data_IF_011610561620
#
_entry.id   IF_011610561620
#
_cell.length_a   1.000
_cell.length_b   1.000
_cell.length_c   1.000
_cell.angle_alpha   90.00
_cell.angle_beta   90.00
_cell.angle_gamma   90.00
#
_symmetry.space_group_name_H-M   'P 1'
#
loop_
_entity.id
_entity.type
_entity.pdbx_description
1 polymer ?
#
# COMPACT_ATOMS: atom_id res chain seq x y z
N UNK A 1 32.50 21.50 14.49
CA UNK A 1 31.51 21.60 13.94
C UNK A 1 31.58 21.59 12.57
N UNK A 2 31.74 21.96 11.47
CA UNK A 2 31.10 21.60 9.97
C UNK A 2 30.30 20.32 9.69
N UNK A 3 31.16 19.41 10.09
CA UNK A 3 30.80 18.07 10.07
C UNK A 3 29.38 17.56 10.91
N UNK A 4 29.68 18.14 12.11
CA UNK A 4 28.57 17.61 13.17
C UNK A 4 26.93 18.63 12.56
N UNK A 5 27.42 19.59 12.00
CA UNK A 5 26.32 20.55 11.45
C UNK A 5 25.65 20.05 10.02
N UNK A 6 26.63 19.27 9.50
CA UNK A 6 26.23 18.76 8.08
C UNK A 6 25.36 17.92 8.46
N UNK A 7 25.65 16.31 9.65
CA UNK A 7 25.09 15.65 10.34
C UNK A 7 24.41 15.89 10.25
N UNK A 8 23.54 16.66 11.42
CA UNK A 8 22.49 17.65 11.90
C UNK A 8 21.39 18.08 10.67
N UNK A 9 22.13 18.57 9.70
CA UNK A 9 21.23 19.33 9.10
C UNK A 9 20.52 18.34 7.80
N UNK A 10 21.15 16.99 7.70
CA UNK A 10 20.91 15.93 6.63
C UNK A 10 19.89 15.32 7.44
N UNK A 11 20.12 15.01 8.82
CA UNK A 11 19.06 14.00 9.91
C UNK A 11 18.02 15.07 10.21
N UNK A 12 18.13 16.07 10.05
CA UNK A 12 16.86 17.21 10.49
C UNK A 12 15.63 17.07 9.23
N UNK A 13 16.90 17.38 7.92
CA UNK A 13 16.29 17.29 6.44
C UNK A 13 15.25 16.05 6.51
N UNK A 14 15.90 14.43 6.46
CA UNK A 14 15.40 13.61 6.55
C UNK A 14 13.97 13.50 7.78
N UNK A 15 13.83 13.99 8.87
CA UNK A 15 13.13 14.07 9.83
C UNK A 15 11.70 14.90 9.38
N UNK A 16 12.41 16.08 9.05
CA UNK A 16 10.71 17.17 8.46
C UNK A 16 10.31 16.44 6.74
N UNK A 17 11.19 15.47 6.33
CA UNK A 17 10.44 14.55 4.88
C UNK A 17 8.98 13.85 5.23
N UNK A 18 9.61 13.44 6.44
CA UNK A 18 8.33 12.10 7.18
C UNK A 18 7.71 12.82 8.13
N UNK A 19 7.87 13.73 9.06
CA UNK A 19 7.30 14.19 9.86
C UNK A 19 6.98 15.47 10.47
N UNK A 20 6.02 16.43 10.62
CA UNK A 20 4.45 15.64 11.08
C UNK A 20 3.71 14.37 10.23
N UNK A 21 3.24 13.61 10.29
CA UNK A 21 2.35 12.73 9.82
C UNK A 21 0.99 13.53 9.48
N UNK A 22 0.27 13.75 10.09
CA UNK A 22 -0.52 15.25 10.42
C UNK A 22 -0.28 16.83 10.80
N UNK A 23 -0.64 18.05 9.81
CA UNK A 23 -0.20 19.27 9.66
C UNK A 23 -0.50 20.05 11.21
N UNK A 24 0.68 19.98 11.43
CA UNK A 24 1.06 20.84 13.37
C UNK A 24 0.81 22.39 13.03
N UNK A 25 0.26 23.23 13.28
CA UNK A 25 0.11 24.55 13.14
C UNK A 25 -0.87 25.49 13.34
N UNK A 26 -1.13 26.83 13.27
CA UNK A 26 -1.97 27.45 13.03
C UNK A 26 -2.35 28.28 12.10
N UNK A 27 -3.29 27.99 10.90
CA UNK A 27 -3.60 28.59 9.70
C UNK A 27 -2.64 28.42 9.07
N UNK A 28 -2.04 29.75 8.25
CA UNK A 28 -1.03 29.34 7.30
C UNK A 28 0.86 28.64 8.11
N UNK A 29 0.43 29.41 8.71
CA UNK A 29 1.98 28.71 10.00
C UNK A 29 1.81 27.40 10.39
N UNK A 30 2.41 26.44 9.58
CA UNK A 30 2.77 25.11 10.21
C UNK A 30 3.10 24.00 9.41
N UNK A 31 3.46 23.41 10.13
CA UNK A 31 4.91 22.14 9.69
C UNK A 31 4.24 20.89 9.60
N UNK A 32 3.87 20.18 7.66
CA UNK A 32 3.74 18.67 7.49
C UNK A 32 4.99 18.52 6.90
N UNK A 33 5.25 17.28 7.23
CA UNK A 33 6.35 16.11 6.40
C UNK A 33 5.89 15.94 5.29
N UNK A 34 6.81 16.32 3.81
CA UNK A 34 6.87 16.35 3.01
C UNK A 34 6.10 15.03 2.25
N UNK A 35 5.98 14.35 2.79
CA UNK A 35 5.60 12.64 1.98
C UNK A 35 3.74 13.15 2.52
N UNK A 36 3.39 13.05 3.90
CA UNK A 36 2.32 13.16 4.85
C UNK A 36 1.59 13.62 3.34
N UNK A 37 2.22 15.04 3.35
CA UNK A 37 1.62 16.29 2.44
C UNK A 37 1.07 16.04 1.44
N UNK A 38 1.91 15.01 0.62
CA UNK A 38 1.65 14.81 -0.86
C UNK A 38 1.20 13.22 -1.34
N UNK A 39 1.02 12.81 -0.16
CA UNK A 39 1.07 11.67 -0.05
C UNK A 39 -0.31 10.92 -1.32
N UNK A 40 -1.78 11.86 -1.03
CA UNK A 40 -2.41 11.93 -2.43
C UNK A 40 -2.08 11.66 -3.79
N UNK A 41 -1.36 12.40 -4.14
CA UNK A 41 -0.77 12.99 -5.24
C UNK A 41 0.03 11.88 -6.07
N UNK A 42 1.29 11.30 -4.30
CA UNK A 42 2.15 9.82 -4.76
C UNK A 42 0.98 9.09 -4.91
N UNK A 43 -0.03 8.41 -4.40
CA UNK A 43 -1.00 7.89 -4.44
C UNK A 43 -1.55 7.42 -6.18
N UNK A 44 -1.79 8.44 -6.40
CA UNK A 44 -2.57 8.57 -7.83
C UNK A 44 -1.54 8.11 -9.05
N UNK A 45 -0.05 8.87 -8.89
CA UNK A 45 0.93 8.25 -9.56
C UNK A 45 1.18 6.83 -9.30
N UNK A 46 1.45 6.32 -8.17
CA UNK A 46 1.47 4.88 -7.90
C UNK A 46 0.80 4.09 -7.97
N UNK A 47 -0.72 4.56 -8.04
CA UNK A 47 -2.04 3.84 -8.76
C UNK A 47 -1.84 3.93 -10.15
N UNK A 48 -1.63 4.80 -10.91
CA UNK A 48 -1.41 5.00 -12.26
C UNK A 48 -0.63 4.31 -12.87
N UNK A 49 0.83 4.16 -12.71
CA UNK A 49 1.92 3.10 -13.00
C UNK A 49 1.48 1.82 -12.35
N UNK A 50 0.77 1.49 -11.26
CA UNK A 50 1.08 0.18 -10.73
C UNK A 50 -0.36 -0.43 -12.14
N UNK A 51 -1.14 0.15 -12.36
CA UNK A 51 -2.18 -0.13 -12.84
C UNK A 51 -1.81 -0.56 -14.50
N UNK A 52 -0.65 0.07 -14.95
CA UNK A 52 -0.17 -0.20 -16.02
C UNK A 52 0.56 -1.20 -16.29
N UNK A 53 1.34 -1.60 -14.96
CA UNK A 53 2.26 -2.69 -15.21
C UNK A 53 1.82 -3.57 -14.99
N UNK A 54 0.66 -3.75 -12.86
CA UNK A 54 0.34 -4.82 -12.47
C UNK A 54 -1.61 -5.60 -13.05
N UNK A 55 -2.03 -4.31 -13.63
CA UNK A 55 -3.35 -3.98 -14.33
C UNK A 55 -3.88 -5.66 -15.19
N UNK A 56 -3.09 -7.24 -14.51
CA UNK A 56 -3.86 -8.19 -14.99
C UNK A 56 -3.79 -8.82 -13.48
N UNK A 57 -5.25 -8.85 -13.29
CA UNK A 57 -5.56 -9.73 -11.96
C UNK A 57 -5.71 -10.67 -11.91
N UNK A 58 -5.72 -11.44 -12.98
CA UNK A 58 -5.73 -12.36 -13.32
C UNK A 58 -4.65 -13.60 -13.21
N UNK A 59 -3.28 -13.14 -13.20
CA UNK A 59 -2.02 -13.62 -12.63
C UNK A 59 -1.91 -13.43 -11.26
N UNK A 60 -2.45 -12.77 -10.45
CA UNK A 60 -2.64 -13.01 -8.98
C UNK A 60 -3.61 -13.58 -8.53
N UNK A 61 -4.73 -13.51 -9.23
CA UNK A 61 -5.42 -15.33 -9.21
C UNK A 61 -5.01 -16.15 -9.48
N UNK A 62 -4.34 -16.49 -10.10
CA UNK A 62 -3.63 -17.93 -10.68
C UNK A 62 -3.03 -17.99 -9.11
N UNK A 63 -1.84 -17.37 -9.40
CA UNK A 63 -0.75 -17.29 -8.27
C UNK A 63 -2.04 -17.79 -6.84
N UNK A 64 -2.52 -17.09 -6.51
CA UNK A 64 -3.61 -17.49 -5.03
C UNK A 64 -4.29 -18.95 -5.29
N UNK A 65 -3.92 -19.98 -6.11
CA UNK A 65 -4.76 -21.04 -6.39
C UNK A 65 -5.83 -21.26 -5.99
N UNK A 66 -7.16 -21.38 -7.20
CA UNK A 66 -8.06 -21.12 -7.00
C UNK A 66 -8.71 -22.21 -6.38
N UNK A 67 -8.09 -23.52 -6.02
CA UNK A 67 -8.54 -24.23 -5.82
C UNK A 67 -8.62 -24.68 -3.95
N UNK A 68 -7.57 -23.83 -3.68
CA UNK A 68 -7.66 -22.77 -2.01
C UNK A 68 -8.30 -21.90 -1.74
N UNK A 69 -8.64 -21.30 -2.87
CA UNK A 69 -9.97 -20.65 -2.26
C UNK A 69 -11.67 -21.10 -2.40
N UNK A 70 -11.37 -22.44 -2.99
CA UNK A 70 -13.13 -23.41 -2.92
C UNK A 70 -12.80 -23.88 -1.92
N UNK A 71 -11.41 -24.73 -1.48
CA UNK A 71 -11.54 -25.57 -0.50
C UNK A 71 -11.24 -24.41 1.11
N UNK A 72 -11.27 -23.10 1.10
CA UNK A 72 -12.20 -22.64 2.22
C UNK A 72 -12.99 -22.22 2.60
N UNK A 73 -13.72 -21.87 1.01
CA UNK A 73 -15.45 -21.60 0.96
C UNK A 73 -15.75 -22.51 1.31
N UNK A 74 -15.99 -23.80 0.71
CA UNK A 74 -16.33 -24.95 1.15
C UNK A 74 -16.00 -25.41 2.59
N UNK A 75 -15.01 -25.17 3.32
CA UNK A 75 -14.73 -25.69 4.59
C UNK A 75 -15.47 -24.65 5.67
N UNK A 76 -15.94 -23.26 5.40
CA UNK A 76 -16.70 -22.19 6.20
C UNK A 76 -18.24 -22.21 5.92
N UNK A 77 -18.68 -22.76 4.59
CA UNK A 77 -19.74 -22.75 4.41
C UNK A 77 -20.71 -24.01 4.09
N UNK A 78 -20.06 -25.16 4.29
CA UNK A 78 -20.61 -26.74 4.36
C UNK A 78 -20.85 -26.78 5.99
N UNK A 79 -20.38 -26.62 6.55
CA UNK A 79 -21.02 -26.63 8.36
C UNK A 79 -22.33 -25.76 8.98
N UNK A 80 -22.26 -25.01 7.69
CA UNK A 80 -23.54 -23.90 8.01
C UNK A 80 -24.38 -23.96 7.17
N UNK A 81 -24.29 -25.30 6.13
CA UNK A 81 -25.47 -25.29 5.10
C UNK A 81 -27.01 -25.62 5.68
N UNK A 82 -26.79 -26.47 6.65
CA UNK A 82 -28.33 -26.67 7.40
C UNK A 82 -28.92 -25.42 8.06
N UNK A 83 -27.86 -25.03 8.38
CA UNK A 83 -28.40 -23.48 9.01
C UNK A 83 -29.13 -22.39 7.63
N UNK A 84 -28.35 -22.70 6.84
CA UNK A 84 -29.16 -21.40 5.98
C UNK A 84 -30.02 -21.80 5.38
N UNK A 85 -30.35 -23.09 5.04
CA UNK A 85 -31.56 -23.94 4.31
C UNK A 85 -32.31 -23.56 5.51
N UNK A 86 -32.61 -23.68 6.39
CA UNK A 86 -33.50 -23.80 7.43
C UNK A 86 -33.50 -22.02 7.56
N UNK A 87 -32.75 -21.05 7.75
CA UNK A 87 -33.22 -19.22 7.43
C UNK A 87 -33.86 -19.14 6.16
N UNK A 88 -33.56 -19.62 5.05
CA UNK A 88 -34.21 -19.46 3.80
C UNK A 88 -35.66 -20.01 3.83
N UNK A 89 -35.78 -20.93 4.27
CA UNK A 89 -36.66 -21.93 4.32
C UNK A 89 -37.85 -21.00 5.58
N UNK A 90 -37.81 -20.64 6.32
CA UNK A 90 -38.48 -20.14 7.55
C UNK A 90 -38.75 -18.43 7.15
N UNK A 91 -37.94 -17.64 6.43
CA UNK A 91 -37.91 -16.04 5.51
C UNK A 91 -38.64 -16.32 4.48
N UNK A 92 -39.21 -17.40 3.63
CA UNK A 92 -40.02 -17.66 1.97
C UNK A 92 -41.25 -18.48 2.98
N UNK A 93 -41.34 -19.32 3.82
CA UNK A 93 -42.28 -20.21 3.87
C UNK A 93 -41.91 -20.95 4.85
N UNK A 94 -42.18 -20.13 6.16
CA UNK A 94 -42.31 -21.46 7.17
C UNK A 94 -43.19 -22.47 7.37
N UNK A 95 -44.41 -21.89 7.01
CA UNK A 95 -45.43 -23.30 7.18
C UNK A 95 -45.08 -24.51 6.76
N UNK A 96 -44.90 -24.33 5.53
CA UNK A 96 -44.52 -25.58 4.78
C UNK A 96 -42.79 -25.98 5.33
N UNK A 97 -41.81 -25.57 5.69
CA UNK A 97 -40.96 -26.15 6.02
C UNK A 97 -41.46 -26.91 7.34
N UNK A 98 -42.01 -26.19 8.68
CA UNK A 98 -42.73 -27.03 9.79
C UNK A 98 -43.39 -28.56 9.41
N UNK A 99 -44.25 -28.35 8.02
CA UNK A 99 -44.89 -29.31 8.28
C UNK A 99 -44.14 -30.24 7.07
N UNK A 100 -42.96 -30.22 6.82
CA UNK A 100 -42.23 -31.11 5.90
C UNK A 100 -41.76 -32.50 6.53
N UNK A 101 -41.88 -33.51 6.25
CA UNK A 101 -41.31 -34.59 6.94
C UNK A 101 -40.20 -34.85 6.72
N UNK A 102 -39.37 -35.49 8.14
CA UNK A 102 -37.93 -35.42 8.82
C UNK A 102 -36.97 -36.27 7.37
N UNK A 103 -37.67 -37.07 6.79
CA UNK A 103 -37.07 -37.38 5.65
C UNK A 103 -36.84 -37.01 3.93
N UNK A 104 -38.33 -35.76 4.03
CA UNK A 104 -37.93 -35.16 3.30
C UNK A 104 -36.84 -34.12 3.10
N UNK A 105 -36.73 -33.34 4.67
CA UNK A 105 -35.68 -32.15 4.94
C UNK A 105 -34.42 -33.21 4.99
N UNK A 106 -34.14 -34.26 5.46
CA UNK A 106 -33.07 -34.85 5.72
C UNK A 106 -32.27 -35.06 4.32
N UNK A 107 -33.43 -35.40 3.05
CA UNK A 107 -32.78 -35.23 2.04
C UNK A 107 -32.43 -34.01 1.25
N UNK A 108 -33.10 -32.90 1.27
CA UNK A 108 -32.81 -31.44 1.13
C UNK A 108 -31.33 -30.90 1.45
N UNK A 109 -31.30 -31.23 2.74
CA UNK A 109 -29.83 -31.27 3.31
C UNK A 109 -29.04 -31.81 2.81
N UNK A 110 -29.00 -33.19 2.89
CA UNK A 110 -27.78 -34.25 2.04
C UNK A 110 -27.73 -33.80 0.41
N UNK A 111 -28.90 -33.66 -0.35
CA UNK A 111 -28.63 -33.18 -1.71
C UNK A 111 -27.77 -31.46 -1.92
N UNK A 112 -28.23 -30.78 -1.09
CA UNK A 112 -27.34 -29.12 -1.21
C UNK A 112 -25.93 -29.49 -0.79
N UNK A 113 -25.72 -30.04 0.54
CA UNK A 113 -24.48 -30.55 0.71
C UNK A 113 -23.34 -31.19 -0.63
N UNK A 114 -24.15 -31.97 -1.21
CA UNK A 114 -23.72 -33.05 -2.33
C UNK A 114 -23.26 -31.93 -3.70
N UNK A 115 -24.17 -30.83 -3.95
CA UNK A 115 -24.14 -29.98 -5.02
C UNK A 115 -23.50 -28.50 -4.85
N UNK A 116 -22.83 -28.23 -3.09
CA UNK A 116 -22.44 -27.04 -2.93
C UNK A 116 -21.01 -27.24 -4.08
N UNK A 117 -19.72 -28.23 -3.59
CA UNK A 117 -18.38 -28.37 -3.59
C UNK A 117 -18.51 -28.06 -5.23
N UNK A 118 -19.17 -28.65 -6.31
CA UNK A 118 -18.81 -28.36 -7.57
C UNK A 118 -19.84 -26.82 -7.75
N UNK A 119 -20.75 -26.42 -7.67
CA UNK A 119 -21.33 -25.20 -7.24
C UNK A 119 -20.38 -24.05 -7.01
N UNK A 120 -19.76 -24.38 -6.20
CA UNK A 120 -17.92 -23.14 -5.78
C UNK A 120 -17.40 -23.48 -6.87
N UNK A 121 -17.20 -24.30 -7.23
CA UNK A 121 -15.69 -24.30 -7.75
C UNK A 121 -15.92 -23.64 -9.31
N UNK A 122 -17.29 -24.24 -10.03
CA UNK A 122 -17.28 -23.35 -11.22
C UNK A 122 -17.83 -21.56 -10.77
N UNK A 123 -18.17 -21.38 -9.55
CA UNK A 123 -18.36 -19.68 -9.25
C UNK A 123 -17.19 -19.21 -8.86
N UNK A 124 -15.90 -20.05 -8.61
CA UNK A 124 -14.76 -19.41 -8.41
C UNK A 124 -13.69 -19.28 -9.96
N UNK A 125 -14.11 -20.18 -10.65
CA UNK A 125 -13.93 -20.38 -12.09
C UNK A 125 -14.28 -19.08 -12.65
N UNK A 126 -15.78 -18.95 -12.58
CA UNK A 126 -16.08 -18.08 -13.45
C UNK A 126 -15.97 -16.59 -12.57
N UNK A 127 -15.58 -15.99 -11.63
CA UNK A 127 -15.01 -15.05 -11.05
C UNK A 127 -13.39 -14.93 -11.55
N UNK A 128 -12.41 -15.75 -11.91
CA UNK A 128 -11.55 -15.82 -12.00
C UNK A 128 -11.07 -15.13 -13.69
N UNK A 129 -12.06 -16.01 -14.44
CA UNK A 129 -12.13 -15.17 -15.49
C UNK A 129 -12.66 -14.03 -15.71
N UNK A 130 -13.94 -13.97 -15.33
CA UNK A 130 -14.16 -11.95 -15.58
C UNK A 130 -13.51 -10.95 -14.25
N UNK A 131 -12.87 -11.58 -13.60
CA UNK A 131 -11.91 -10.46 -12.23
C UNK A 131 -11.52 -9.12 -12.57
N UNK A 132 -10.75 -8.90 -13.98
CA UNK A 132 -10.48 -7.50 -14.32
C UNK A 132 -11.91 -6.91 -14.75
N UNK A 133 -12.79 -7.19 -15.28
CA UNK A 133 -14.44 -6.66 -14.99
C UNK A 133 -14.82 -6.29 -13.77
N UNK A 134 -14.59 -7.33 -13.07
CA UNK A 134 -15.56 -6.86 -11.72
C UNK A 134 -15.43 -6.44 -10.67
N UNK A 135 -13.29 -5.93 -10.81
CA UNK A 135 -12.91 -5.34 -9.86
C UNK A 135 -12.27 -4.38 -10.64
N UNK A 136 -12.62 -2.81 -10.16
CA UNK A 136 -12.08 -1.47 -10.84
C UNK A 136 -10.76 -1.47 -9.58
N UNK A 137 -9.27 -2.08 -10.36
CA UNK A 137 -8.58 -1.70 -9.20
C UNK A 137 -7.83 -0.23 -8.80
N UNK A 138 -8.15 0.83 -10.03
CA UNK A 138 -8.03 1.68 -9.37
C UNK A 138 -8.80 2.55 -8.46
N UNK A 139 -9.94 2.26 -8.34
CA UNK A 139 -10.87 2.66 -7.29
C UNK A 139 -10.60 1.88 -6.18
N UNK A 140 -10.50 0.92 -5.92
CA UNK A 140 -9.80 -0.13 -5.04
C UNK A 140 -8.78 0.61 -4.55
N UNK A 141 -7.61 0.86 -5.00
CA UNK A 141 -6.29 1.32 -4.86
C UNK A 141 -6.58 2.98 -4.21
N UNK A 142 -7.10 3.59 -4.56
CA UNK A 142 -7.58 4.71 -4.44
C UNK A 142 -8.41 4.71 -3.02
N UNK A 143 -9.19 4.10 -2.86
CA UNK A 143 -10.10 3.73 -1.92
C UNK A 143 -9.02 3.60 -0.57
N UNK A 144 -8.38 2.59 -0.60
CA UNK A 144 -7.82 2.14 0.29
C UNK A 144 -6.57 3.07 0.75
N UNK A 145 -5.79 3.78 -0.35
CA UNK A 145 -4.74 4.73 -0.27
C UNK A 145 -5.32 6.06 0.63
N UNK A 146 -6.63 6.62 0.42
CA UNK A 146 -7.48 7.51 1.53
C UNK A 146 -7.47 6.94 3.11
N UNK A 147 -7.70 5.59 3.61
CA UNK A 147 -8.00 5.08 4.31
C UNK A 147 -6.92 5.07 5.43
N UNK A 148 -5.58 4.58 4.46
CA UNK A 148 -4.20 4.78 5.12
C UNK A 148 -3.28 5.87 4.18
N UNK A 149 -3.35 6.72 4.84
CA UNK A 149 -2.98 8.10 4.45
C UNK A 149 -1.11 7.76 4.68
N UNK A 150 -0.65 7.54 5.80
CA UNK A 150 0.24 6.90 6.04
C UNK A 150 1.06 5.64 5.51
N UNK A 151 0.68 5.03 4.51
CA UNK A 151 1.10 3.65 3.83
C UNK A 151 2.67 3.98 3.33
N UNK A 152 2.29 5.58 2.59
CA UNK A 152 3.39 5.82 1.48
C UNK A 152 4.64 6.20 2.48
N UNK A 153 4.46 6.73 3.83
CA UNK A 153 5.39 6.73 4.70
C UNK A 153 5.89 5.86 5.20
N UNK A 154 5.24 4.83 5.76
CA UNK A 154 6.21 3.50 6.26
C UNK A 154 6.88 2.79 4.82
N UNK A 155 6.11 2.99 3.60
CA UNK A 155 7.16 2.35 2.53
C UNK A 155 8.29 3.23 2.77
N UNK A 156 8.27 3.79 2.65
CA UNK A 156 9.58 4.67 2.40
C UNK A 156 10.30 5.38 3.50
N UNK A 157 9.49 4.85 4.46
CA UNK A 157 10.50 4.53 5.88
C UNK A 157 11.29 3.18 5.88
N UNK A 158 10.25 2.05 6.16
CA UNK A 158 10.78 0.58 6.15
C UNK A 158 11.52 0.64 4.85
N UNK A 159 11.73 0.94 3.81
CA UNK A 159 12.19 0.26 2.44
C UNK A 159 13.54 1.51 2.36
N UNK A 160 13.98 2.63 2.89
CA UNK A 160 14.43 3.40 2.58
C UNK A 160 15.54 4.08 3.87
N UNK A 161 15.41 3.25 4.84
CA UNK A 161 15.63 3.71 6.53
C UNK A 161 17.27 3.01 6.46
N UNK A 162 17.51 2.79 5.79
CA UNK A 162 19.55 2.22 5.45
C UNK A 162 19.84 3.53 5.01
N UNK A 163 19.27 3.39 3.82
CA UNK A 163 19.75 4.54 2.80
C UNK A 163 19.66 5.95 3.07
N UNK A 164 18.79 6.37 3.77
CA UNK A 164 18.76 7.92 4.69
C UNK A 164 19.70 7.80 5.91
N UNK A 165 19.89 6.57 6.54
CA UNK A 165 20.73 6.84 7.29
C UNK A 165 22.80 6.95 6.62
N UNK A 166 22.72 5.74 5.65
CA UNK A 166 24.17 6.17 4.96
C UNK A 166 24.28 7.70 4.19
N UNK A 167 23.06 8.54 4.19
CA UNK A 167 23.24 9.99 3.91
C UNK A 167 23.49 10.86 5.12
N UNK A 168 22.74 10.29 6.26
CA UNK A 168 23.15 11.15 7.25
C UNK A 168 24.82 10.87 7.64
N UNK A 169 25.46 9.72 7.69
CA UNK A 169 26.70 9.58 8.06
C UNK A 169 27.76 10.28 6.77
N UNK A 170 27.11 10.06 5.65
CA UNK A 170 27.67 10.67 4.59
C UNK A 170 27.94 12.13 4.71
N UNK A 171 26.78 12.69 4.67
CA UNK A 171 26.49 14.43 5.26
C UNK A 171 27.88 14.62 6.42
N UNK A 172 28.04 14.39 7.29
CA UNK A 172 29.11 14.70 8.05
C UNK A 172 30.51 14.82 7.52
N UNK A 173 30.55 13.81 6.60
CA UNK A 173 31.75 13.90 5.53
C UNK A 173 31.83 14.83 4.40
N UNK A 174 30.47 15.40 3.74
CA UNK A 174 30.45 15.80 3.03
C UNK A 174 30.77 17.59 3.37
N UNK A 175 29.70 17.78 4.74
CA UNK A 175 29.91 19.22 5.62
C UNK A 175 31.30 19.07 6.14
N UNK A 176 31.82 18.36 6.31
CA UNK A 176 33.58 18.57 7.06
C UNK A 176 34.25 18.75 5.80
N UNK A 177 34.15 18.02 4.71
CA UNK A 177 35.01 18.50 3.61
C UNK A 177 34.90 19.83 2.94
N UNK A 178 33.57 20.52 3.03
CA UNK A 178 33.37 22.05 2.39
C UNK A 178 33.69 22.92 3.69
N UNK A 179 33.54 22.46 4.66
CA UNK A 179 33.73 23.27 6.11
C UNK A 179 35.29 23.80 5.90
N UNK A 180 36.10 22.33 5.37
CA UNK A 180 37.41 22.62 5.38
C UNK A 180 38.17 23.12 4.28
N UNK A 181 37.38 23.69 3.44
CA UNK A 181 37.39 24.66 2.39
C UNK A 181 37.01 26.33 2.62
N UNK A 182 35.95 25.95 3.50
CA UNK A 182 35.41 27.48 4.39
C UNK A 182 36.82 28.38 5.16
N UNK A 183 37.24 27.15 5.89
CA UNK A 183 38.42 27.25 6.46
C UNK A 183 39.42 28.11 6.30
N UNK A 184 39.94 28.17 5.29
CA UNK A 184 41.18 29.39 5.12
C UNK A 184 40.44 30.22 4.04
N UNK A 185 39.62 30.26 4.02
CA UNK A 185 38.24 31.52 3.10
C UNK A 185 38.48 32.38 4.55
N UNK A 186 37.55 32.33 5.36
CA UNK A 186 37.88 32.59 6.44
C UNK A 186 38.84 33.71 7.24
N UNK A 187 40.20 32.38 7.37
CA UNK A 187 41.20 33.06 7.76
C UNK A 187 41.73 34.40 7.11
N UNK A 188 41.87 33.64 5.41
CA UNK A 188 41.61 34.75 4.39
C UNK A 188 41.10 36.74 4.55
N UNK A 189 39.86 36.21 4.94
CA UNK A 189 38.86 37.20 4.83
C UNK A 189 38.43 37.33 6.54
N UNK A 190 38.58 37.41 7.60
CA UNK A 190 37.19 37.07 8.63
C UNK A 190 36.52 38.29 9.17
N UNK A 191 35.90 38.51 8.07
CA UNK A 191 34.23 38.81 8.53
C UNK A 191 33.27 38.62 9.03
N UNK A 192 32.93 39.42 9.77
CA UNK A 192 31.03 38.80 10.64
C UNK A 192 30.58 37.72 9.68
N UNK A 193 29.88 38.46 8.19
CA UNK A 193 29.05 37.76 7.33
C UNK A 193 29.32 36.68 7.10
N UNK A 194 30.68 35.88 6.80
CA UNK A 194 31.08 35.10 6.04
C UNK A 194 30.82 33.89 6.98
N UNK A 195 30.82 33.88 8.31
CA UNK A 195 30.57 32.55 8.40
C UNK A 195 28.59 32.20 8.65
N UNK A 196 28.25 32.59 8.97
CA UNK A 196 26.33 33.12 8.56
C UNK A 196 26.36 32.37 7.36
N UNK A 197 26.67 33.37 6.30
CA UNK A 197 26.72 33.09 4.97
C UNK A 197 27.69 31.56 4.06
N UNK A 198 28.25 31.26 4.23
CA UNK A 198 28.96 30.16 4.62
C UNK A 198 28.21 29.26 5.17
N UNK A 199 28.22 29.13 6.48
CA UNK A 199 27.26 28.67 6.82
C UNK A 199 26.06 27.69 5.91
N UNK A 200 25.48 29.19 5.68
CA UNK A 200 23.98 28.78 4.50
C UNK A 200 24.11 28.01 3.58
N UNK A 201 25.53 27.93 2.78
CA UNK A 201 26.08 27.74 1.50
C UNK A 201 26.63 26.11 1.92
N UNK A 202 27.17 26.07 3.38
CA UNK A 202 27.62 24.91 3.32
C UNK A 202 26.42 23.71 3.45
N UNK A 203 25.44 24.15 3.92
CA UNK A 203 24.21 23.59 4.76
C UNK A 203 23.12 23.16 3.21
N UNK A 204 23.43 24.12 2.40
CA UNK A 204 22.71 24.29 1.32
C UNK A 204 22.96 23.12 0.08
N UNK A 205 24.40 22.88 -0.09
CA UNK A 205 25.28 22.56 -1.07
C UNK A 205 25.32 20.88 -0.47
N UNK A 206 25.15 20.90 0.69
CA UNK A 206 25.55 19.28 1.59
C UNK A 206 23.80 18.62 1.42
N UNK A 207 23.26 19.47 1.63
CA UNK A 207 21.44 18.80 1.43
C UNK A 207 21.22 18.34 0.07
N UNK A 208 22.22 19.71 -1.32
CA UNK A 208 21.94 19.20 -2.64
C UNK A 208 23.20 18.05 -3.24
N UNK A 209 23.60 17.77 -2.39
CA UNK A 209 24.78 16.67 -2.66
C UNK A 209 23.75 14.96 -2.53
N UNK A 210 23.49 15.48 -1.12
CA UNK A 210 22.57 14.26 -0.22
C UNK A 210 21.74 13.83 -1.40
N UNK A 211 20.79 14.68 -1.61
CA UNK A 211 19.70 14.56 -2.48
C UNK A 211 20.17 13.69 -3.48
N UNK A 212 20.96 14.41 -4.07
CA UNK A 212 21.78 14.04 -6.05
C UNK A 212 22.10 12.30 -5.52
N UNK A 213 22.54 11.93 -4.44
CA UNK A 213 23.53 10.68 -3.90
C UNK A 213 22.30 9.30 -3.65
N UNK A 214 20.96 10.39 -3.30
CA UNK A 214 19.70 9.16 -3.75
C UNK A 214 19.37 8.86 -4.55
N UNK A 215 19.10 9.76 -5.19
CA UNK A 215 18.35 9.53 -6.55
C UNK A 215 19.18 9.75 -8.18
N UNK A 216 20.30 9.82 -7.95
CA UNK A 216 21.20 9.99 -9.44
C UNK A 216 22.85 9.24 -9.16
N UNK A 217 23.17 8.66 -10.22
CA UNK A 217 22.69 8.32 -11.57
C UNK A 217 21.78 7.37 -11.54
N UNK A 218 20.66 7.34 -12.54
CA UNK A 218 19.67 6.54 -13.02
C UNK A 218 19.92 5.21 -13.40
N UNK A 219 21.34 5.29 -14.31
CA UNK A 219 21.66 3.95 -14.34
C UNK A 219 23.21 4.00 -14.00
N UNK A 220 23.56 2.67 -13.71
CA UNK A 220 24.68 2.56 -12.98
C UNK A 220 25.62 2.81 -13.64
N UNK A 221 26.83 3.95 -13.49
CA UNK A 221 28.26 4.72 -14.45
C UNK A 221 29.11 3.90 -13.37
N UNK A 222 30.06 3.46 -14.43
CA UNK A 222 31.15 2.81 -14.03
C UNK A 222 32.17 4.20 -14.39
N UNK A 223 32.98 4.75 -12.86
CA UNK A 223 33.57 5.69 -13.19
C UNK A 223 35.42 4.65 -12.52
N UNK A 224 36.03 4.55 -13.70
CA UNK A 224 37.15 3.99 -13.18
C UNK A 224 37.48 2.06 -12.78
N UNK A 225 37.34 2.04 -11.15
CA UNK A 225 36.98 0.75 -11.12
C UNK A 225 35.30 0.91 -10.20
N UNK A 226 34.87 1.82 -9.92
CA UNK A 226 33.62 2.40 -8.76
C UNK A 226 32.89 2.08 -9.55
N UNK A 227 31.59 1.80 -9.07
CA UNK A 227 30.28 1.58 -9.74
C UNK A 227 29.74 2.53 -8.98
N UNK A 228 29.13 3.88 -9.77
CA UNK A 228 28.10 4.76 -8.81
C UNK A 228 26.93 4.71 -9.53
N UNK A 229 25.68 4.15 -8.86
CA UNK A 229 24.27 4.46 -8.95
C UNK A 229 23.95 5.62 -7.71
N UNK A 230 22.33 5.44 -7.94
CA UNK A 230 21.77 6.22 -6.65
C UNK A 230 21.38 5.00 -6.14
N UNK A 231 21.82 5.16 -4.26
CA UNK A 231 21.23 4.38 -3.30
C UNK A 231 20.07 3.89 -3.15
N UNK A 232 19.17 5.07 -3.59
CA UNK A 232 17.85 4.06 -3.44
C UNK A 232 17.94 2.65 -4.97
N UNK A 233 18.32 3.32 -6.27
CA UNK A 233 17.76 2.60 -7.21
C UNK A 233 19.41 1.11 -7.00
N UNK A 234 19.92 1.12 -6.53
CA UNK A 234 20.88 -0.04 -6.23
C UNK A 234 19.98 -0.85 -5.33
N UNK A 235 19.55 -0.51 -4.40
CA UNK A 235 18.58 -1.48 -3.35
C UNK A 235 17.13 -1.80 -3.84
N UNK A 236 17.05 -1.72 -5.56
CA UNK A 236 15.85 -1.54 -5.75
C UNK A 236 15.07 -3.18 -5.80
N UNK A 237 15.55 -4.05 -5.25
CA UNK A 237 14.70 -5.61 -5.02
C UNK A 237 14.51 -5.36 -3.93
N UNK A 238 15.92 -5.12 -2.76
CA UNK A 238 14.77 -5.23 -1.46
C UNK A 238 13.73 -3.85 -0.77
N UNK A 239 13.84 -2.79 -1.65
CA UNK A 239 12.31 -1.92 -1.68
C UNK A 239 11.37 -2.27 -2.20
N UNK A 240 11.65 -3.14 -3.13
CA UNK A 240 10.81 -4.09 -4.04
C UNK A 240 9.97 -4.61 -2.80
N UNK A 241 10.85 -5.90 -2.46
CA UNK A 241 10.38 -6.58 -1.21
C UNK A 241 9.41 -5.83 -0.21
N UNK A 242 9.81 -5.30 -0.02
CA UNK A 242 9.25 -4.09 1.27
C UNK A 242 8.24 -3.72 1.11
N UNK A 243 8.05 -2.97 -0.33
CA UNK A 243 6.99 -2.35 -1.37
C UNK A 243 5.49 -3.61 -1.27
N UNK A 244 6.15 -4.68 -1.73
CA UNK A 244 5.51 -5.53 -2.63
C UNK A 244 4.48 -5.92 -1.13
N UNK A 245 4.96 -6.43 -0.06
CA UNK A 245 4.81 -7.07 1.53
C UNK A 245 3.83 -6.00 1.97
N UNK A 246 3.75 -4.66 2.20
CA UNK A 246 3.34 -3.74 2.66
C UNK A 246 2.10 -3.86 1.74
N UNK A 247 1.93 -3.61 0.29
CA UNK A 247 0.95 -3.74 -0.49
C UNK A 247 0.09 -4.66 -0.29
N UNK A 248 0.51 -5.79 -0.21
CA UNK A 248 -0.01 -7.22 -0.75
C UNK A 248 -0.84 -6.97 0.77
N UNK A 249 -0.57 -6.80 2.01
CA UNK A 249 -0.70 -6.73 3.41
C UNK A 249 -2.09 -6.19 3.63
N UNK A 250 -1.92 -4.88 3.14
CA UNK A 250 -3.00 -3.87 3.21
C UNK A 250 -3.79 -3.39 1.97
N UNK A 251 -3.36 -2.83 0.97
CA UNK A 251 -4.08 -2.56 -0.35
C UNK A 251 -4.91 -3.58 -1.11
N UNK A 252 -4.43 -5.23 -1.68
CA UNK A 252 -4.76 -5.62 -2.39
C UNK A 252 -4.50 -7.14 -1.48
N UNK A 253 -5.32 -7.26 -0.70
CA UNK A 253 -6.14 -8.53 0.51
C UNK A 253 -6.98 -8.82 -0.13
N UNK A 254 -7.62 -10.36 -0.39
CA UNK A 254 -8.54 -11.37 -0.50
C UNK A 254 -9.82 -10.00 -0.28
N UNK A 255 -10.01 -10.07 1.17
CA UNK A 255 -10.87 -9.41 1.90
C UNK A 255 -11.20 -8.11 0.88
N UNK A 256 -10.45 -7.35 0.69
CA UNK A 256 -10.59 -6.20 -0.06
C UNK A 256 -10.97 -6.15 -1.54
N UNK A 257 -10.59 -7.21 -2.05
CA UNK A 257 -10.60 -7.61 -3.50
C UNK A 257 -12.41 -8.02 -3.50
N UNK A 258 -12.82 -9.07 -2.52
CA UNK A 258 -13.84 -9.55 -2.60
C UNK A 258 -15.01 -8.78 -2.36
N UNK A 259 -14.48 -7.77 -1.60
CA UNK A 259 -15.40 -6.13 -1.06
C UNK A 259 -15.74 -5.48 -2.67
N UNK A 260 -14.66 -5.31 -3.10
CA UNK A 260 -14.57 -4.80 -4.55
C UNK A 260 -15.58 -5.35 -5.43
N UNK A 261 -15.43 -6.67 -5.44
CA UNK A 261 -16.32 -7.17 -6.37
C UNK A 261 -17.58 -7.05 -5.93
N UNK A 262 -18.13 -7.22 -4.52
CA UNK A 262 -19.24 -7.25 -4.59
C UNK A 262 -20.51 -5.90 -4.20
N UNK A 263 -19.76 -4.91 -3.89
CA UNK A 263 -19.81 -3.49 -3.28
C UNK A 263 -19.27 -2.20 -4.37
N UNK A 264 -18.23 -2.54 -5.23
CA UNK A 264 -18.01 -1.63 -6.28
C UNK A 264 -18.80 -1.61 -7.32
N UNK A 265 -18.33 -0.81 -8.57
CA UNK A 265 -19.41 -0.35 -9.53
C UNK A 265 -19.84 -1.46 -10.35
N UNK A 266 -18.91 -2.58 -10.48
CA UNK A 266 -19.50 -3.89 -10.74
C UNK A 266 -20.32 -4.79 -10.28
N UNK A 267 -20.52 -4.27 -8.67
CA UNK A 267 -21.11 -5.46 -7.99
C UNK A 267 -22.84 -6.01 -8.57
N UNK A 268 -23.23 -5.79 -9.02
CA UNK A 268 -24.37 -6.17 -9.87
C UNK A 268 -24.34 -7.42 -11.44
N UNK A 269 -22.80 -6.85 -11.68
CA UNK A 269 -22.06 -8.59 -12.07
C UNK A 269 -22.17 -9.71 -11.32
N UNK A 270 -20.92 -9.26 -10.07
CA UNK A 270 -21.02 -10.39 -9.36
C UNK A 270 -21.80 -10.53 -9.04
N UNK A 271 -22.78 -10.43 -8.64
CA UNK A 271 -24.55 -10.80 -8.21
C UNK A 271 -25.07 -11.95 -8.89
N UNK A 272 -24.61 -11.48 -10.34
CA UNK A 272 -25.43 -12.37 -11.43
C UNK A 272 -24.90 -13.63 -11.50
N UNK A 273 -23.47 -13.75 -11.63
CA UNK A 273 -22.69 -14.89 -11.48
C UNK A 273 -23.11 -15.31 -10.37
N UNK A 274 -22.76 -15.12 -8.90
CA UNK A 274 -23.23 -15.72 -8.23
C UNK A 274 -25.21 -16.23 -8.50
N UNK A 275 -25.79 -15.93 -8.89
CA UNK A 275 -27.28 -15.87 -9.14
C UNK A 275 -27.08 -17.16 -10.26
N UNK A 276 -26.20 -16.90 -11.26
CA UNK A 276 -26.22 -17.82 -12.26
C UNK A 276 -25.43 -19.24 -11.48
N UNK A 277 -24.98 -19.42 -10.61
CA UNK A 277 -24.43 -20.91 -9.92
C UNK A 277 -25.59 -21.34 -8.84
N UNK A 278 -26.25 -20.39 -8.41
CA UNK A 278 -27.51 -20.98 -7.53
C UNK A 278 -28.49 -21.16 -8.00
N UNK A 279 -28.99 -20.81 -9.12
CA UNK A 279 -30.47 -21.42 -9.72
C UNK A 279 -30.53 -22.75 -9.64
N UNK A 280 -29.84 -23.28 -10.75
CA UNK A 280 -29.97 -25.17 -10.54
C UNK A 280 -29.94 -25.53 -9.47
N UNK A 281 -29.24 -24.95 -8.28
CA UNK A 281 -29.47 -25.80 -6.61
C UNK A 281 -31.35 -25.36 -6.92
N UNK A 282 -31.74 -24.50 -6.81
CA UNK A 282 -33.49 -24.65 -6.88
C UNK A 282 -34.01 -25.30 -7.76
N UNK A 283 -33.93 -25.28 -9.00
CA UNK A 283 -34.29 -25.48 -10.39
C UNK A 283 -34.02 -27.28 -10.48
N UNK A 284 -33.65 -28.02 -10.14
CA UNK A 284 -32.94 -29.73 -9.97
C UNK A 284 -33.68 -30.24 -8.98
N UNK A 285 -34.05 -29.65 -7.72
CA UNK A 285 -34.58 -30.49 -6.59
C UNK A 285 -35.84 -30.40 -6.90
N UNK A 286 -36.15 -32.22 -6.66
CA UNK A 286 -37.88 -32.28 -7.01
C UNK A 286 -38.55 -31.75 -6.00
N UNK A 287 -38.00 -31.74 -4.93
CA UNK A 287 -38.67 -30.70 -3.83
C UNK A 287 -39.26 -29.87 -3.80
N UNK A 288 -37.86 -28.51 -4.02
CA UNK A 288 -38.53 -27.33 -4.41
C UNK A 288 -39.61 -27.01 -6.24
N UNK A 289 -39.46 -27.90 -6.64
CA UNK A 289 -40.93 -28.16 -8.12
C UNK A 289 -42.12 -28.43 -7.41
N UNK A 290 -42.01 -28.91 -6.29
CA UNK A 290 -42.96 -29.70 -6.33
C UNK A 290 -43.86 -29.09 -4.93
N UNK A 291 -42.91 -28.38 -4.03
CA UNK A 291 -43.55 -27.24 -3.12
C UNK A 291 -43.91 -25.57 -3.29
N UNK A 292 -42.82 -25.38 -4.88
CA UNK A 292 -43.34 -23.95 -5.18
C UNK A 292 -44.58 -24.65 -6.87
N UNK A 293 -45.14 -26.18 -6.90
CA UNK A 293 -46.13 -26.00 -7.60
C UNK A 293 -47.30 -26.11 -6.72
N UNK A 294 -47.44 -26.97 -5.76
CA UNK A 294 -48.92 -27.10 -5.36
C UNK A 294 -49.08 -25.76 -4.13
N UNK A 295 -48.24 -24.84 -3.90
CA UNK A 295 -48.25 -24.00 -2.79
C UNK A 295 -48.33 -22.48 -2.73
N UNK A 296 -46.94 -22.09 -4.03
CA UNK A 296 -46.44 -21.16 -3.91
C UNK A 296 -46.68 -19.83 -4.91
N UNK A 297 -47.22 -20.50 -5.91
CA UNK A 297 -47.59 -19.54 -7.43
C UNK A 297 -46.12 -18.73 -7.87
N UNK A 298 -46.58 -18.07 -8.77
CA UNK A 298 -45.15 -17.59 -9.78
C UNK A 298 -44.10 -16.54 -8.54
N UNK A 299 -44.77 -16.13 -8.24
CA UNK A 299 -44.26 -14.89 -6.62
C UNK A 299 -43.13 -15.49 -5.73
N UNK A 300 -43.75 -16.63 -5.01
CA UNK A 300 -42.70 -17.20 -3.70
C UNK A 300 -41.84 -17.91 -4.19
N UNK A 301 -41.59 -18.45 -5.74
CA UNK A 301 -40.33 -18.95 -5.97
C UNK A 301 -39.38 -17.76 -6.47
N UNK A 302 -39.93 -16.45 -7.11
CA UNK A 302 -38.90 -15.85 -6.89
C UNK A 302 -38.71 -14.57 -5.98
N UNK A 303 -39.25 -15.09 -4.73
CA UNK A 303 -38.98 -14.56 -3.31
C UNK A 303 -38.02 -15.30 -2.93
N UNK A 304 -37.76 -16.91 -3.15
CA UNK A 304 -36.85 -18.10 -2.75
C UNK A 304 -35.42 -17.38 -3.50
N UNK A 305 -35.16 -17.43 -4.38
CA UNK A 305 -34.15 -16.88 -5.73
C UNK A 305 -33.84 -15.74 -4.87
N UNK A 306 -34.70 -14.49 -4.26
CA UNK A 306 -34.20 -13.52 -4.04
C UNK A 306 -33.38 -13.20 -2.56
N UNK A 307 -33.96 -14.06 -1.37
CA UNK A 307 -33.64 -14.14 -0.44
C UNK A 307 -32.19 -15.12 -0.15
N UNK A 308 -31.76 -16.28 -1.43
CA UNK A 308 -30.61 -17.10 -1.06
C UNK A 308 -29.58 -16.90 -1.33
N UNK A 309 -30.30 -16.03 -2.74
CA UNK A 309 -29.32 -14.70 -3.23
C UNK A 309 -28.48 -13.94 -2.21
N UNK A 310 -29.41 -13.09 -1.61
CA UNK A 310 -29.03 -12.31 -0.72
C UNK A 310 -28.27 -13.14 0.22
N UNK A 311 -28.74 -13.96 0.83
CA UNK A 311 -27.74 -14.96 1.93
C UNK A 311 -26.65 -15.05 1.58
N UNK A 312 -26.41 -15.35 0.10
CA UNK A 312 -25.21 -16.12 -0.21
C UNK A 312 -24.63 -15.10 -0.69
N UNK A 313 -25.01 -13.58 -0.86
CA UNK A 313 -23.75 -12.34 -0.69
C UNK A 313 -22.94 -12.31 0.68
N UNK A 314 -24.06 -12.57 1.49
CA UNK A 314 -23.88 -12.20 3.05
C UNK A 314 -22.86 -13.25 3.18
N UNK A 315 -22.70 -14.30 3.60
CA UNK A 315 -21.86 -15.90 3.70
C UNK A 315 -20.60 -15.09 2.45
N UNK A 316 -20.58 -14.64 1.85
CA UNK A 316 -19.49 -14.35 0.53
C UNK A 316 -18.45 -13.90 1.57
N UNK A 317 -18.67 -12.56 1.86
CA UNK A 317 -18.27 -11.78 3.10
C UNK A 317 -17.52 -12.16 3.87
N UNK A 318 -18.63 -12.67 4.68
CA UNK A 318 -18.21 -13.56 5.76
C UNK A 318 -16.68 -14.44 5.65
N UNK A 319 -16.75 -15.39 4.43
CA UNK A 319 -15.40 -16.44 3.99
C UNK A 319 -14.60 -15.42 4.09
N UNK A 320 -14.34 -14.16 3.25
CA UNK A 320 -13.31 -14.03 2.95
C UNK A 320 -12.65 -12.82 3.98
N UNK A 321 -13.38 -12.35 4.74
CA UNK A 321 -12.91 -11.47 6.15
C UNK A 321 -12.43 -12.67 6.54
N UNK A 322 -11.60 -13.99 6.61
CA UNK A 322 -10.91 -14.88 7.56
C UNK A 322 -9.55 -13.86 7.83
N UNK A 323 -8.95 -13.70 8.53
CA UNK A 323 -7.43 -13.25 8.95
C UNK A 323 -6.77 -14.29 9.07
N UNK A 324 -7.11 -15.82 9.25
CA UNK A 324 -6.36 -16.92 9.14
C UNK A 324 -5.84 -17.16 7.19
N UNK A 325 -6.80 -16.64 6.77
CA UNK A 325 -6.98 -17.35 4.90
C UNK A 325 -6.14 -15.94 4.21
N UNK A 326 -5.88 -14.43 5.21
CA UNK A 326 -5.84 -13.29 4.51
C UNK A 326 -4.28 -13.41 4.76
N UNK A 327 -3.81 -13.78 5.90
CA UNK A 327 -2.67 -14.07 6.13
C UNK A 327 -1.66 -14.82 6.07
N UNK A 328 -2.45 -16.31 5.70
CA UNK A 328 -1.96 -17.44 4.49
C UNK A 328 -1.70 -16.96 3.21
N UNK A 329 -2.37 -16.30 2.83
CA UNK A 329 -2.10 -15.53 0.80
C UNK A 329 -1.50 -14.47 0.62
N UNK A 330 -1.50 -13.52 1.72
CA UNK A 330 -0.58 -12.18 1.80
C UNK A 330 0.64 -12.54 0.93
N UNK A 331 1.84 -13.12 1.48
CA UNK A 331 3.00 -13.58 0.98
C UNK A 331 2.81 -13.55 -0.36
N UNK A 332 1.78 -14.36 -1.34
CA UNK A 332 1.68 -15.53 -2.10
C UNK A 332 1.57 -14.15 -3.21
N UNK A 333 0.64 -13.15 -2.56
CA UNK A 333 0.47 -11.59 -3.42
C UNK A 333 1.85 -10.60 -3.32
N UNK A 334 2.00 -10.83 -2.81
CA UNK A 334 3.57 -10.01 -2.03
C UNK A 334 4.36 -10.34 -2.98
N UNK A 335 4.87 -11.70 -3.27
CA UNK A 335 5.81 -12.12 -4.09
C UNK A 335 5.41 -12.21 -5.61
N UNK A 336 4.07 -12.36 -5.95
CA UNK A 336 4.26 -11.78 -7.37
C UNK A 336 4.00 -10.20 -7.55
N UNK A 337 3.35 -9.33 -6.71
CA UNK A 337 4.03 -7.86 -6.68
C UNK A 337 5.48 -7.75 -6.49
N UNK A 338 6.20 -8.69 -5.73
CA UNK A 338 7.95 -8.24 -5.74
C UNK A 338 8.33 -8.72 -7.32
N UNK A 339 7.89 -9.60 -7.83
CA UNK A 339 8.65 -10.26 -8.75
C UNK A 339 8.03 -9.05 -10.33
N UNK A 340 7.20 -8.61 -10.04
CA UNK A 340 6.58 -7.27 -11.30
C UNK A 340 7.73 -6.36 -10.75
N UNK A 341 7.51 -5.71 -9.39
CA UNK A 341 8.50 -4.34 -9.32
C UNK A 341 9.74 -4.72 -9.49
N UNK A 342 10.19 -5.75 -9.19
CA UNK A 342 11.67 -5.93 -9.20
C UNK A 342 12.30 -6.02 -10.80
N UNK A 343 11.06 -5.82 -11.98
CA UNK A 343 11.50 -6.55 -13.39
C UNK A 343 11.11 -4.93 -13.86
N UNK A 344 10.55 -3.93 -13.39
CA UNK A 344 10.88 -2.56 -13.56
C UNK A 344 12.43 -1.98 -14.25
N UNK A 345 12.12 -1.53 -14.91
CA UNK A 345 13.49 -0.61 -15.39
C UNK A 345 13.75 0.67 -14.33
N UNK A 346 15.09 0.85 -13.90
CA UNK A 346 15.44 1.82 -13.13
C UNK A 346 14.63 3.10 -12.91
N UNK A 347 14.38 3.52 -14.46
CA UNK A 347 14.10 5.10 -15.09
C UNK A 347 12.07 4.94 -14.34
N UNK A 348 11.89 3.46 -14.28
CA UNK A 348 10.00 3.30 -14.31
C UNK A 348 9.70 3.50 -12.44
N UNK A 349 11.04 2.59 -11.84
CA UNK A 349 10.96 2.31 -10.36
C UNK A 349 11.55 4.04 -9.92
N UNK A 350 12.03 4.70 -10.76
CA UNK A 350 12.41 6.10 -10.30
C UNK A 350 11.01 6.93 -10.28
N UNK A 351 10.54 6.73 -11.28
CA UNK A 351 8.92 7.84 -11.59
C UNK A 351 8.19 7.44 -10.61
N UNK A 352 8.19 6.01 -9.76
CA UNK A 352 7.31 6.16 -8.65
C UNK A 352 7.78 7.05 -7.39
N UNK A 353 8.81 7.11 -7.13
CA UNK A 353 9.09 7.55 -6.19
C UNK A 353 9.74 9.10 -5.99
N UNK A 354 10.31 9.43 -7.13
CA UNK A 354 10.85 10.80 -6.99
C UNK A 354 9.66 11.94 -7.46
N UNK A 355 9.08 11.91 -8.11
CA UNK A 355 8.06 12.87 -8.02
C UNK A 355 7.45 13.21 -6.50
N UNK A 356 7.45 12.91 -5.77
CA UNK A 356 7.32 13.18 -4.02
C UNK A 356 8.23 14.06 -3.50
N UNK A 357 9.49 13.34 -4.02
CA UNK A 357 10.83 14.49 -3.67
C UNK A 357 10.56 16.21 -3.96
N UNK A 358 10.92 15.84 -5.32
CA UNK A 358 11.59 16.79 -6.35
C UNK A 358 10.33 18.02 -6.31
N UNK A 359 9.25 18.40 -5.72
CA UNK A 359 8.82 19.53 -5.28
C UNK A 359 9.29 19.90 -4.36
N UNK A 360 9.96 19.62 -3.77
CA UNK A 360 10.40 19.83 -2.07
C UNK A 360 11.61 20.25 -1.61
N UNK A 361 12.29 19.54 -2.95
CA UNK A 361 13.87 19.82 -2.53
C UNK A 361 14.41 20.65 -2.75
N UNK A 362 13.97 21.88 -2.95
CA UNK A 362 13.97 23.48 -2.76
C UNK A 362 13.98 23.60 -1.11
N UNK A 363 12.72 23.34 -0.28
CA UNK A 363 12.18 23.90 0.23
C UNK A 363 13.30 22.68 1.33
N UNK A 364 13.73 21.59 1.47
CA UNK A 364 14.41 20.73 2.21
C UNK A 364 15.51 21.20 2.16
N UNK A 365 16.70 22.02 0.80
CA UNK A 365 17.87 22.62 0.43
C UNK A 365 18.11 24.26 1.43
N UNK A 366 16.94 24.79 1.44
CA UNK A 366 16.51 26.29 2.12
C UNK A 366 16.87 26.13 3.32
N UNK A 367 15.97 24.99 4.28
CA UNK A 367 15.87 24.89 5.30
C UNK A 367 17.43 24.36 6.00
N UNK A 368 17.51 23.58 4.91
CA UNK A 368 19.23 22.86 5.58
C UNK A 368 20.25 24.08 5.58
N UNK A 369 20.31 25.07 4.23
CA UNK A 369 21.15 26.05 4.71
C UNK A 369 20.66 27.09 5.79
N UNK A 370 19.38 27.32 6.21
CA UNK A 370 18.99 28.30 7.78
C UNK A 370 19.76 27.79 8.58
N UNK A 371 19.72 26.02 8.71
CA UNK A 371 20.27 25.49 9.61
C UNK A 371 22.05 25.68 9.60
N UNK A 372 22.35 25.62 8.52
CA UNK A 372 23.89 25.81 8.40
C UNK A 372 24.35 27.32 9.03
N UNK A 373 23.24 28.23 8.64
CA UNK A 373 23.49 29.70 9.04
C UNK A 373 23.33 29.84 10.69
N UNK A 374 22.70 29.30 10.89
CA UNK A 374 22.39 29.70 12.35
C UNK A 374 23.58 29.05 13.25
N UNK A 375 23.87 27.85 12.89
CA UNK A 375 25.30 27.13 12.90
C UNK A 375 26.61 28.21 12.69
N UNK A 376 26.72 28.79 11.75
CA UNK A 376 27.29 30.07 11.42
C UNK A 376 27.71 30.41 12.56
N UNK A 377 26.10 31.40 12.83
CA UNK A 377 26.06 32.37 13.80
C UNK A 377 26.59 32.02 15.09
N UNK A 378 26.03 30.77 15.46
CA UNK A 378 26.64 30.21 16.49
C UNK A 378 28.23 30.10 16.91
N UNK A 379 28.79 29.66 16.28
CA UNK A 379 30.16 29.31 15.63
C UNK A 379 30.69 30.97 15.87
N UNK A 380 30.66 31.93 15.14
CA UNK A 380 30.76 33.38 15.34
C UNK A 380 30.57 33.82 16.20
N UNK A 381 29.62 33.71 17.43
CA UNK A 381 29.66 33.90 18.43
C UNK A 381 30.69 33.01 19.31
N UNK A 382 30.67 31.75 19.63
CA UNK A 382 31.90 31.07 20.13
C UNK A 382 32.97 31.38 20.42
N UNK A 383 33.45 31.84 19.18
CA UNK A 383 34.44 31.99 18.79
C UNK A 383 35.26 33.46 19.41
N UNK A 384 34.11 34.82 19.37
CA UNK A 384 34.16 35.93 19.84
C UNK A 384 34.08 36.05 21.00
N UNK A 385 33.48 34.62 22.02
CA UNK A 385 33.59 35.07 23.40
C UNK A 385 34.69 34.22 24.02
N UNK A 386 35.81 33.78 23.41
CA UNK A 386 36.70 32.94 24.18
C UNK A 386 38.10 34.18 24.41
N UNK A 387 38.18 34.51 25.19
CA UNK A 387 39.44 35.70 26.24
C UNK A 387 40.58 34.97 25.14
N UNK A 388 41.11 36.51 23.93
CA UNK A 388 42.70 36.24 23.62
C UNK A 388 43.38 35.79 24.97
N UNK A 389 44.48 34.48 24.70
CA UNK A 389 45.31 34.87 25.91
C UNK A 389 46.55 36.18 25.61
N UNK A 390 46.64 36.59 26.64
CA UNK A 390 47.40 37.63 26.61
C UNK A 390 48.72 37.94 25.65
N UNK A 391 48.93 38.59 24.55
CA UNK A 391 49.94 38.94 24.00
C UNK A 391 51.14 38.64 24.93
N UNK A 392 51.90 37.97 25.06
CA UNK A 392 53.13 38.17 26.15
C UNK A 392 54.27 39.08 25.38
N UNK A 393 54.12 40.77 26.01
CA UNK A 393 55.13 41.59 25.97
C UNK A 393 55.24 42.03 27.67
#
# INVERSE_FOLDING_TARGET
MAAVVGWFTNWLAIQMSFHPVRFIGIGVIGWQGVIPRKAEKMAHICIDRTLQQFGDLNTVYQKLEPQRIVQQVVAQVSPRMDEYIDEVMYEVQPVLWDNLPLFVRARIYQWARQQLPDRIEELVEDFGDDLNELVDLKALLSRELQNHPDLMNRIFREAGSVELQSVINRGAIIGGLLGAILAPLWLAYPEPWLLPVGGFAVGFITNWIAINLIFAPLRPRRVLFWRIQGLFLRRQEQISDTWARLVAEELITVEKVADAMINGQHGARTRAIIQKHLRPMLDNSMVMKLAAQVTVGMTGYTDLKRVMNQKAVIATRDVFNDPAFNRERAPIVAGVLAGQMKSLRPEEFQDILRPAFREEELQLMFVGGLFGAVAGLIQFIAMNQLPMPPLGG
#
